data_IF_289990559294
#
_entry.id   IF_289990559294
#
_cell.length_a   1.000
_cell.length_b   1.000
_cell.length_c   1.000
_cell.angle_alpha   90.00
_cell.angle_beta   90.00
_cell.angle_gamma   90.00
#
_symmetry.space_group_name_H-M   'P 1'
#
loop_
_entity.id
_entity.type
_entity.pdbx_description
1 polymer ?
#
# COMPACT_ATOMS: atom_id res chain seq x y z
N UNK A 1 3.12 26.53 5.54
CA UNK A 1 4.05 26.17 5.60
C UNK A 1 4.86 27.91 5.69
N UNK A 2 4.21 28.94 5.55
CA UNK A 2 4.80 29.88 5.72
C UNK A 2 5.23 30.54 7.19
N UNK A 3 4.55 30.41 7.81
CA UNK A 3 5.04 30.52 9.52
C UNK A 3 6.33 30.08 9.95
N UNK A 4 6.71 29.27 9.51
CA UNK A 4 7.99 28.41 10.14
C UNK A 4 8.62 28.67 8.95
N UNK A 5 9.04 29.97 8.37
CA UNK A 5 10.27 30.11 7.49
C UNK A 5 11.22 30.76 8.20
N UNK A 6 12.89 30.47 8.13
CA UNK A 6 13.94 30.70 8.28
C UNK A 6 13.95 30.15 9.91
N UNK A 7 12.93 29.43 10.45
CA UNK A 7 13.23 28.57 11.89
C UNK A 7 13.75 27.60 11.67
N UNK A 8 14.31 27.00 12.85
CA UNK A 8 14.65 25.27 12.91
C UNK A 8 13.44 24.14 12.78
N UNK A 9 11.74 24.89 12.80
CA UNK A 9 10.58 24.09 12.31
C UNK A 9 10.73 24.26 10.86
N UNK A 10 11.57 24.83 9.88
CA UNK A 10 11.37 24.91 8.35
C UNK A 10 11.01 23.50 7.68
N UNK A 11 9.89 23.30 6.77
CA UNK A 11 10.17 21.74 6.43
C UNK A 11 9.60 20.73 6.80
N UNK A 12 9.80 20.77 8.31
CA UNK A 12 9.16 19.77 9.34
C UNK A 12 7.39 19.90 8.99
N UNK A 13 6.93 18.76 9.02
CA UNK A 13 5.36 18.36 9.14
C UNK A 13 4.90 18.46 10.80
N UNK A 14 3.64 18.32 10.75
CA UNK A 14 3.15 18.77 11.94
C UNK A 14 3.28 18.14 13.21
N UNK A 15 3.79 16.81 12.58
CA UNK A 15 4.19 15.36 13.79
C UNK A 15 5.56 15.69 14.34
N UNK A 16 6.57 16.22 13.26
CA UNK A 16 8.31 16.41 13.40
C UNK A 16 8.32 17.63 14.23
N UNK A 17 7.17 18.26 14.13
CA UNK A 17 7.76 20.10 15.09
C UNK A 17 7.00 19.39 16.29
N UNK A 18 5.70 18.47 16.77
CA UNK A 18 5.52 18.12 17.66
C UNK A 18 6.43 17.00 18.46
N UNK A 19 7.09 16.19 17.89
CA UNK A 19 8.20 15.61 18.47
C UNK A 19 9.75 16.67 18.68
N UNK A 20 9.66 17.84 17.90
CA UNK A 20 11.30 18.73 18.13
C UNK A 20 10.47 19.54 19.07
N UNK A 21 9.47 19.68 19.52
CA UNK A 21 8.94 20.31 21.12
C UNK A 21 8.98 19.40 22.28
N UNK A 22 8.79 18.33 21.96
CA UNK A 22 8.92 17.37 23.33
C UNK A 22 9.75 17.00 23.26
N UNK A 23 10.90 17.22 22.81
CA UNK A 23 12.72 16.99 22.40
C UNK A 23 12.62 15.49 21.88
N UNK A 24 11.86 14.70 21.53
CA UNK A 24 11.93 13.51 21.11
C UNK A 24 12.87 13.33 20.19
N UNK A 25 14.18 12.57 19.94
CA UNK A 25 14.55 12.20 18.49
C UNK A 25 14.65 10.59 18.35
N UNK A 26 13.78 10.39 17.04
CA UNK A 26 13.30 9.26 17.04
C UNK A 26 14.05 8.11 15.86
N UNK A 27 15.73 8.59 15.68
CA UNK A 27 16.59 8.25 15.05
C UNK A 27 18.20 8.81 15.10
N UNK A 28 19.09 7.99 14.54
CA UNK A 28 20.27 8.71 14.61
C UNK A 28 21.02 8.28 16.13
N UNK A 29 22.21 8.26 16.51
CA UNK A 29 23.22 7.77 17.67
C UNK A 29 22.52 8.58 18.44
N UNK A 30 21.87 9.59 18.68
CA UNK A 30 21.05 10.11 19.75
C UNK A 30 19.85 9.69 19.76
N UNK A 31 18.84 8.96 19.66
CA UNK A 31 18.15 8.59 19.78
C UNK A 31 17.32 7.87 20.98
N UNK A 32 16.21 8.69 21.35
CA UNK A 32 15.91 8.19 22.90
C UNK A 32 15.29 7.02 22.93
N UNK A 33 14.74 6.72 23.97
CA UNK A 33 14.32 5.22 24.38
C UNK A 33 12.54 5.89 24.04
N UNK A 34 11.87 4.09 23.85
CA UNK A 34 10.28 4.30 24.06
C UNK A 34 9.75 5.54 25.46
N UNK A 35 10.12 4.84 26.40
CA UNK A 35 9.42 5.63 27.62
C UNK A 35 9.51 7.13 27.57
N UNK A 36 10.15 8.22 26.77
CA UNK A 36 10.31 9.50 26.01
C UNK A 36 8.97 10.03 25.70
N UNK A 37 8.32 8.89 25.50
CA UNK A 37 7.20 9.19 24.46
C UNK A 37 5.86 9.38 25.73
N UNK A 38 6.20 8.56 26.54
CA UNK A 38 5.22 8.46 27.66
C UNK A 38 5.40 9.51 29.47
N UNK A 39 6.20 10.34 29.02
CA UNK A 39 6.96 11.30 29.78
C UNK A 39 5.46 12.11 30.45
N UNK A 40 4.62 12.28 29.39
CA UNK A 40 3.38 12.67 29.62
C UNK A 40 2.39 12.67 28.48
N UNK A 41 1.10 13.09 29.31
CA UNK A 41 0.05 12.62 28.18
C UNK A 41 -0.39 13.30 27.01
N UNK A 42 0.31 14.53 26.79
CA UNK A 42 0.15 15.11 25.40
C UNK A 42 1.10 14.14 24.34
N UNK A 43 2.42 13.93 25.28
CA UNK A 43 3.31 13.10 24.09
C UNK A 43 3.15 11.75 23.80
N UNK A 44 2.46 11.27 24.65
CA UNK A 44 1.84 9.52 24.60
C UNK A 44 0.83 9.68 22.93
N UNK A 45 0.33 10.73 22.70
CA UNK A 45 -0.78 10.54 21.56
C UNK A 45 0.07 10.29 20.27
N UNK A 46 1.14 11.22 20.56
CA UNK A 46 2.28 10.88 19.18
C UNK A 46 2.92 9.44 18.83
N UNK A 47 2.62 8.59 20.23
CA UNK A 47 3.76 7.46 19.67
C UNK A 47 2.65 6.24 19.07
N UNK A 48 1.50 6.28 18.88
CA UNK A 48 0.94 5.17 17.87
C UNK A 48 1.05 6.21 16.22
N UNK A 49 1.15 7.42 16.19
CA UNK A 49 1.79 7.91 15.02
C UNK A 49 3.28 7.48 14.17
N UNK A 50 4.19 7.87 15.73
CA UNK A 50 5.32 6.94 15.08
C UNK A 50 5.49 5.45 14.76
N UNK A 51 4.69 4.69 15.08
CA UNK A 51 4.47 3.03 14.97
C UNK A 51 4.06 2.75 13.52
N UNK A 52 2.76 3.66 13.34
CA UNK A 52 2.10 3.84 11.64
C UNK A 52 3.06 4.70 10.95
N UNK A 53 3.71 5.54 10.73
CA UNK A 53 4.88 5.82 9.92
C UNK A 53 6.30 5.23 9.94
N UNK A 54 6.39 4.19 11.00
CA UNK A 54 7.62 3.65 10.78
C UNK A 54 7.54 2.10 10.05
N UNK A 55 5.96 1.47 10.47
CA UNK A 55 5.74 0.57 9.32
C UNK A 55 5.21 0.70 7.55
N UNK A 56 4.32 2.46 7.60
CA UNK A 56 4.52 2.87 6.54
C UNK A 56 5.68 2.95 5.36
N UNK A 57 6.83 3.36 6.18
CA UNK A 57 7.95 3.34 5.53
C UNK A 57 8.36 2.33 5.24
N UNK A 58 8.68 1.08 6.21
CA UNK A 58 9.10 -0.23 6.10
C UNK A 58 8.35 -0.67 4.40
N UNK A 59 6.71 -0.65 4.42
CA UNK A 59 6.19 -1.14 3.43
C UNK A 59 6.30 -0.60 2.23
N UNK A 60 6.36 0.86 2.03
CA UNK A 60 6.68 1.76 0.60
C UNK A 60 7.74 1.27 0.31
N UNK A 61 8.99 0.98 1.32
CA UNK A 61 10.63 0.48 0.73
C UNK A 61 10.07 -1.15 -0.05
N UNK A 62 9.31 -1.57 0.77
CA UNK A 62 9.38 -3.56 0.24
C UNK A 62 8.12 -3.32 -1.01
N UNK A 63 7.57 -2.36 -1.21
CA UNK A 63 6.64 -2.31 -2.10
C UNK A 63 6.95 -2.24 -3.44
N UNK A 64 6.79 -3.59 -4.26
CA UNK A 64 7.13 -3.42 -5.87
C UNK A 64 5.93 -3.61 -6.32
N UNK A 65 4.78 -3.63 -6.10
CA UNK A 65 3.35 -3.71 -6.74
C UNK A 65 3.01 -3.15 -7.88
N UNK A 66 3.25 -1.25 -7.13
CA UNK A 66 3.11 -0.51 -8.12
C UNK A 66 3.71 -0.41 -9.75
N UNK A 67 5.29 -1.45 -10.01
CA UNK A 67 5.86 -1.82 -10.68
C UNK A 67 5.14 -2.80 -11.56
N UNK A 68 4.62 -3.51 -11.16
CA UNK A 68 3.80 -4.73 -11.78
C UNK A 68 2.66 -4.80 -12.51
N UNK A 69 1.47 -3.52 -11.77
CA UNK A 69 0.34 -3.47 -11.84
C UNK A 69 -0.28 -2.13 -13.01
N UNK A 70 -0.76 -1.96 -13.90
CA UNK A 70 -1.09 -1.16 -14.69
C UNK A 70 -1.75 0.00 -13.85
N UNK A 71 -2.93 -0.50 -12.72
CA UNK A 71 -3.52 0.95 -12.03
C UNK A 71 -4.11 0.62 -10.74
N UNK A 72 -4.43 0.97 -9.95
CA UNK A 72 -4.61 0.81 -8.37
C UNK A 72 -6.13 2.10 -8.37
N UNK A 73 -6.82 1.40 -7.97
CA UNK A 73 -8.05 2.05 -7.60
C UNK A 73 -8.09 1.65 -6.17
N UNK A 74 -8.42 2.98 -5.32
CA UNK A 74 -8.82 3.24 -4.33
C UNK A 74 -10.78 2.95 -3.71
N UNK A 75 -10.82 2.33 -3.19
CA UNK A 75 -12.75 2.26 -3.18
C UNK A 75 -13.06 2.09 -1.10
N UNK A 76 -13.96 2.47 -0.87
CA UNK A 76 -14.70 2.52 0.26
C UNK A 76 -15.96 1.26 0.70
N UNK A 77 -15.32 -0.03 0.99
CA UNK A 77 -16.41 -1.58 0.97
C UNK A 77 -15.57 -2.34 0.61
N UNK A 78 -16.62 -4.31 1.05
CA UNK A 78 -15.58 -4.88 0.73
C UNK A 78 -16.02 -5.55 0.16
N UNK A 79 -16.78 -4.77 -1.33
CA UNK A 79 -16.69 -5.61 -2.52
C UNK A 79 -16.31 -4.51 -3.70
N UNK A 80 -16.00 -5.04 -5.09
CA UNK A 80 -15.90 -3.76 -5.90
C UNK A 80 -16.29 -4.74 -7.23
N UNK A 81 -16.87 -3.73 -7.78
CA UNK A 81 -17.43 -4.19 -9.71
C UNK A 81 -16.58 -3.70 -10.35
N UNK A 82 -16.16 -4.22 -10.99
CA UNK A 82 -15.46 -3.33 -11.94
C UNK A 82 -16.01 -3.58 -13.11
N UNK A 83 -16.10 -3.00 -14.55
CA UNK A 83 -17.24 -2.43 -15.68
C UNK A 83 -15.51 -2.95 -16.58
N UNK A 84 -15.29 -4.21 -17.31
CA UNK A 84 -14.46 -4.72 -17.88
C UNK A 84 -14.84 -4.66 -19.15
N UNK A 85 -14.58 -4.07 -20.37
CA UNK A 85 -14.49 -4.32 -21.64
C UNK A 85 -13.49 -4.43 -22.68
N UNK A 86 -12.88 -5.93 -22.37
CA UNK A 86 -11.54 -6.83 -23.95
C UNK A 86 -12.41 -6.61 -25.04
N UNK A 87 -12.67 -5.70 -26.23
CA UNK A 87 -13.15 -6.25 -27.11
C UNK A 87 -12.23 -7.36 -28.19
N UNK A 88 -12.76 -8.51 -28.72
CA UNK A 88 -12.27 -9.30 -29.24
C UNK A 88 -10.98 -8.72 -30.25
N UNK A 89 -10.03 -9.35 -30.55
CA UNK A 89 -9.08 -8.80 -31.19
C UNK A 89 -9.56 -8.67 -32.72
N UNK A 90 -10.96 -9.28 -33.68
CA UNK A 90 -11.64 -9.11 -34.62
C UNK A 90 -12.60 -7.60 -34.41
N UNK A 91 -12.46 -7.19 -33.38
CA UNK A 91 -13.40 -6.16 -32.64
C UNK A 91 -12.07 -5.25 -32.89
N UNK A 92 -10.85 -5.24 -32.84
CA UNK A 92 -9.94 -3.89 -32.24
C UNK A 92 -9.08 -4.10 -34.03
N UNK A 93 -9.52 -4.97 -34.55
CA UNK A 93 -8.82 -4.53 -36.64
C UNK A 93 -9.79 -3.61 -36.97
N UNK A 94 -8.55 -3.05 -37.56
CA UNK A 94 -8.93 -1.76 -38.52
C UNK A 94 -9.23 -2.68 -40.13
N UNK A 95 -10.59 -2.57 -40.49
CA UNK A 95 -10.81 -3.29 -41.97
C UNK A 95 -10.98 -1.92 -42.98
N UNK A 96 -10.64 -2.38 -44.06
CA UNK A 96 -10.37 -1.62 -45.03
C UNK A 96 -11.65 -1.20 -45.51
N UNK A 97 -12.92 -0.22 -45.63
CA UNK A 97 -13.87 0.63 -45.81
C UNK A 97 -13.96 1.28 -47.15
N UNK A 98 -14.73 0.31 -48.12
CA UNK A 98 -15.50 1.22 -49.66
C UNK A 98 -15.71 1.92 -49.43
N UNK A 99 -15.76 2.85 -50.13
CA UNK A 99 -16.58 4.42 -50.05
C UNK A 99 -18.13 4.19 -50.00
N UNK A 100 -18.27 4.96 -49.35
CA UNK A 100 -20.41 4.45 -49.08
C UNK A 100 -20.53 3.59 -47.72
N UNK A 101 -19.76 2.47 -47.67
CA UNK A 101 -19.91 1.35 -47.40
C UNK A 101 -20.01 1.80 -45.56
N UNK A 102 -20.71 0.60 -44.52
CA UNK A 102 -20.87 0.58 -43.40
C UNK A 102 -19.47 0.68 -42.93
N UNK A 103 -19.36 1.58 -41.66
CA UNK A 103 -17.69 1.48 -41.09
C UNK A 103 -18.62 0.32 -39.84
N UNK A 104 -17.50 -0.46 -39.54
CA UNK A 104 -18.08 -1.54 -38.60
C UNK A 104 -17.75 -0.72 -37.14
N UNK A 105 -18.19 -1.16 -36.56
CA UNK A 105 -18.53 -1.05 -34.85
C UNK A 105 -17.92 -1.67 -33.83
N UNK A 106 -16.99 -1.21 -33.11
CA UNK A 106 -16.19 -1.85 -31.33
C UNK A 106 -17.49 -1.50 -30.73
N UNK A 107 -18.03 -3.36 -30.17
CA UNK A 107 -18.99 -2.82 -29.26
C UNK A 107 -18.11 -3.32 -27.82
N UNK A 108 -18.61 -2.03 -26.78
CA UNK A 108 -18.42 -2.02 -25.59
C UNK A 108 -18.69 -2.95 -24.68
N UNK A 109 -18.53 -4.46 -24.84
CA UNK A 109 -19.55 -5.35 -23.58
C UNK A 109 -19.55 -4.80 -22.17
N UNK A 110 -20.40 -4.64 -21.44
CA UNK A 110 -19.87 -4.37 -19.77
C UNK A 110 -19.89 -5.95 -19.39
N UNK A 111 -18.77 -6.29 -18.90
CA UNK A 111 -18.61 -7.42 -17.72
C UNK A 111 -18.63 -6.88 -16.77
N UNK A 112 -19.74 -7.56 -15.66
CA UNK A 112 -19.51 -7.19 -14.19
C UNK A 112 -18.71 -8.36 -13.72
N UNK A 113 -17.46 -7.94 -13.02
CA UNK A 113 -16.52 -8.70 -11.91
C UNK A 113 -16.74 -8.35 -11.03
N UNK A 114 -17.23 -9.02 -9.95
CA UNK A 114 -17.64 -8.94 -8.74
C UNK A 114 -15.95 -9.43 -8.28
N UNK A 115 -15.14 -8.55 -7.43
CA UNK A 115 -13.93 -8.55 -6.76
C UNK A 115 -14.20 -8.76 -4.66
N UNK A 116 -14.10 -9.88 -4.06
CA UNK A 116 -14.08 -9.58 -2.71
C UNK A 116 -12.95 -9.63 -1.91
N UNK A 117 -12.64 -8.29 -1.72
CA UNK A 117 -11.75 -8.14 -0.53
C UNK A 117 -11.52 -9.50 0.80
N UNK A 118 -10.45 -9.61 0.84
CA UNK A 118 -10.00 -10.14 1.90
C UNK A 118 -9.67 -9.52 2.92
N UNK A 119 -10.38 -9.28 4.32
CA UNK A 119 -9.51 -8.65 5.19
C UNK A 119 -8.53 -9.18 5.82
N UNK A 120 -7.58 -8.75 5.86
CA UNK A 120 -6.08 -9.56 6.92
C UNK A 120 -5.84 -7.82 7.56
N UNK A 121 -4.99 -8.81 8.44
CA UNK A 121 -4.95 -7.80 10.00
C UNK A 121 -4.43 -8.85 11.03
N UNK A 122 -2.87 -8.11 11.65
CA UNK A 122 -2.37 -8.66 12.71
C UNK A 122 -2.17 -7.38 14.05
N UNK A 123 -2.55 -7.54 15.32
CA UNK A 123 -2.06 -6.96 15.94
C UNK A 123 -0.70 -6.71 16.68
N UNK A 124 0.04 -5.98 16.83
CA UNK A 124 0.69 -5.43 17.24
C UNK A 124 0.72 -5.45 19.10
N UNK A 125 1.02 -6.30 19.66
CA UNK A 125 0.73 -6.32 21.21
C UNK A 125 2.79 -6.56 22.00
N UNK A 126 3.09 -5.69 22.92
CA UNK A 126 4.03 -5.60 23.46
C UNK A 126 3.74 -5.04 25.37
N UNK A 127 4.49 -6.08 25.84
CA UNK A 127 4.06 -5.29 27.38
C UNK A 127 5.31 -3.59 26.81
N UNK A 128 4.46 -3.18 28.60
CA UNK A 128 5.19 -2.02 28.61
C UNK A 128 6.29 -1.71 28.72
N UNK A 129 6.70 -2.45 29.66
CA UNK A 129 8.34 -2.93 29.92
C UNK A 129 9.04 -3.88 29.16
N UNK A 130 8.53 -4.35 28.34
CA UNK A 130 9.70 -5.23 27.02
C UNK A 130 9.93 -3.88 26.14
N UNK A 131 9.24 -2.81 25.88
CA UNK A 131 9.56 -1.80 25.34
C UNK A 131 9.94 -0.41 25.47
N UNK A 132 9.85 0.01 26.60
CA UNK A 132 9.67 1.21 27.62
C UNK A 132 11.58 1.66 27.53
N UNK A 133 12.41 0.37 27.56
CA UNK A 133 14.29 1.21 27.57
C UNK A 133 14.65 0.72 25.86
N UNK A 134 13.74 0.19 24.86
CA UNK A 134 14.09 0.14 24.02
C UNK A 134 14.64 1.60 23.35
N UNK A 135 15.34 1.48 22.57
CA UNK A 135 15.81 3.14 22.19
C UNK A 135 14.91 2.85 20.08
N UNK A 136 14.36 3.83 20.00
CA UNK A 136 13.62 4.42 19.40
C UNK A 136 13.96 3.83 17.59
N UNK A 137 15.10 3.96 17.42
CA UNK A 137 16.20 3.67 16.10
C UNK A 137 16.51 2.25 16.45
N UNK A 138 16.03 1.23 16.80
CA UNK A 138 16.25 -0.17 16.91
C UNK A 138 14.83 -0.30 16.51
N UNK A 139 14.20 0.37 17.69
CA UNK A 139 12.11 -0.06 17.46
C UNK A 139 12.13 0.07 16.48
N UNK A 140 11.94 1.42 15.24
CA UNK A 140 11.53 1.47 13.76
C UNK A 140 12.38 0.77 13.02
N UNK A 141 13.59 0.37 13.31
CA UNK A 141 13.82 -1.07 12.17
C UNK A 141 12.86 -2.48 12.65
N UNK A 142 12.58 -2.74 13.64
CA UNK A 142 11.22 -3.65 13.70
C UNK A 142 10.19 -3.47 13.16
N UNK A 143 9.56 -1.99 13.01
CA UNK A 143 8.64 -1.84 12.67
C UNK A 143 8.57 -2.05 11.45
N UNK A 144 9.50 -1.54 10.70
CA UNK A 144 10.08 -1.29 9.13
C UNK A 144 10.05 -2.85 8.58
N UNK A 145 10.43 -3.78 9.59
CA UNK A 145 10.45 -5.20 9.04
C UNK A 145 9.12 -5.89 8.57
N UNK A 146 8.31 -5.05 9.84
CA UNK A 146 6.40 -5.63 9.81
C UNK A 146 6.40 -4.92 8.79
N UNK A 147 6.81 -3.54 8.14
CA UNK A 147 6.01 -3.03 6.61
C UNK A 147 6.36 -4.09 6.10
N UNK A 148 7.95 -4.51 5.53
CA UNK A 148 8.00 -4.83 4.31
C UNK A 148 7.40 -5.98 4.12
N UNK A 149 7.23 -7.39 5.50
CA UNK A 149 6.84 -8.31 5.52
C UNK A 149 4.94 -8.26 5.14
N UNK A 150 4.18 -7.03 5.21
CA UNK A 150 3.38 -6.72 4.54
C UNK A 150 3.29 -6.40 3.55
N UNK A 151 4.24 -5.84 2.97
CA UNK A 151 4.25 -5.63 1.24
C UNK A 151 4.48 -6.81 0.56
N UNK A 152 5.19 -8.15 0.97
CA UNK A 152 5.80 -9.01 0.48
C UNK A 152 4.20 -10.14 0.82
N UNK A 153 3.30 -10.26 1.84
CA UNK A 153 2.27 -10.69 1.75
C UNK A 153 1.27 -10.05 0.76
N UNK A 154 1.19 -9.00 0.37
CA UNK A 154 0.73 -8.27 -0.83
C UNK A 154 0.95 -8.90 -2.44
N UNK A 155 1.97 -8.94 -2.80
CA UNK A 155 2.54 -9.34 -3.68
C UNK A 155 2.25 -11.22 -3.52
N UNK A 156 2.70 -11.32 -2.55
CA UNK A 156 2.17 -13.00 -2.51
C UNK A 156 0.89 -13.48 -3.16
N UNK A 157 -0.04 -12.87 -2.50
CA UNK A 157 -1.31 -12.32 -2.75
C UNK A 157 -1.54 -12.03 -4.58
N UNK A 158 -0.53 -11.07 -5.12
CA UNK A 158 -1.07 -10.84 -6.20
C UNK A 158 -0.39 -11.95 -6.93
N UNK A 159 0.45 -12.55 -6.94
CA UNK A 159 0.70 -13.32 -7.61
C UNK A 159 -0.18 -14.84 -7.54
N UNK A 160 -0.43 -15.48 -6.48
CA UNK A 160 -1.68 -16.37 -5.99
C UNK A 160 -2.95 -16.06 -6.87
N UNK A 161 -3.22 -14.71 -7.19
CA UNK A 161 -4.30 -14.46 -8.25
C UNK A 161 -3.97 -14.27 -9.29
N UNK A 162 -3.07 -14.27 -9.72
CA UNK A 162 -2.50 -14.27 -11.21
C UNK A 162 -1.95 -15.88 -11.93
N UNK A 163 -1.94 -16.86 -10.76
CA UNK A 163 -1.80 -18.30 -11.24
C UNK A 163 -3.30 -18.67 -11.17
N UNK A 164 -4.21 -18.61 -9.87
CA UNK A 164 -5.38 -19.63 -9.59
C UNK A 164 -6.93 -18.29 -9.79
N UNK A 165 -5.98 -17.33 -9.87
CA UNK A 165 -7.87 -16.95 -10.09
C UNK A 165 -7.97 -15.70 -8.98
N UNK A 166 -9.09 -15.16 -8.92
CA UNK A 166 -9.51 -14.57 -7.49
C UNK A 166 -10.54 -14.86 -6.58
N UNK A 167 -11.11 -16.56 -6.97
CA UNK A 167 -11.48 -17.41 -6.26
C UNK A 167 -13.34 -16.80 -6.45
N UNK A 168 -13.65 -15.49 -7.26
CA UNK A 168 -14.38 -14.98 -7.96
C UNK A 168 -15.56 -15.57 -8.48
N UNK A 169 -15.13 -16.42 -10.04
CA UNK A 169 -14.78 -16.63 -11.51
C UNK A 169 -14.38 -15.84 -12.53
N UNK A 170 -13.47 -15.20 -11.78
CA UNK A 170 -11.90 -14.07 -12.79
C UNK A 170 -10.68 -15.30 -12.61
N UNK A 171 -11.02 -16.13 -13.14
CA UNK A 171 -9.76 -17.49 -13.55
C UNK A 171 -9.00 -17.06 -14.60
N UNK A 172 -7.68 -16.79 -14.00
CA UNK A 172 -6.49 -16.67 -14.50
C UNK A 172 -6.60 -17.40 -15.99
N UNK A 173 -5.59 -16.77 -17.47
CA UNK A 173 -5.68 -17.52 -18.58
C UNK A 173 -5.07 -18.62 -18.00
N UNK A 174 -5.15 -19.77 -18.70
CA UNK A 174 -4.44 -20.67 -18.72
C UNK A 174 -3.41 -20.93 -19.78
N UNK A 175 -2.30 -20.83 -20.31
CA UNK A 175 -1.39 -21.52 -21.66
C UNK A 175 -0.64 -23.16 -21.31
N UNK A 176 -0.80 -23.95 -21.62
CA UNK A 176 -0.55 -25.11 -22.11
C UNK A 176 0.55 -25.53 -23.00
N UNK A 177 1.86 -25.13 -21.94
CA UNK A 177 3.10 -25.84 -22.90
C UNK A 177 3.40 -27.21 -23.28
N UNK A 178 3.11 -27.05 -24.53
CA UNK A 178 2.91 -28.74 -25.26
C UNK A 178 4.16 -29.22 -24.91
N UNK A 179 4.56 -30.53 -24.79
CA UNK A 179 5.74 -31.41 -24.85
C UNK A 179 6.61 -31.26 -25.96
N UNK A 180 7.50 -30.92 -26.44
CA UNK A 180 8.19 -30.56 -27.86
C UNK A 180 8.40 -31.78 -28.09
#
# INVERSE_FOLDING_TARGET
SENYKGTPLEGLDAYQRQLKRFGIRVGGAGSDIVDKFFACSDSAVLFPEYVSRAVKQGLEQADILPGIVATATVFNGLDYRSVSSVPTDEEKELKVVKEGAFIPETNIRMKENLVKLRKRGRALVASYEAVRYQRLDLFTVTLRQIGAYIARTLLGDAIDVLENGDGNGNAADSFVIGDG
#
